data_IF_527631207939
#
_entry.id   IF_527631207939
#
_cell.length_a   1.000
_cell.length_b   1.000
_cell.length_c   1.000
_cell.angle_alpha   90.00
_cell.angle_beta   90.00
_cell.angle_gamma   90.00
#
_symmetry.space_group_name_H-M   'P 1'
#
loop_
_entity.id
_entity.type
_entity.pdbx_description
1 polymer ?
#
# COMPACT_ATOMS: atom_id res chain seq x y z
N UNK A 1 -14.84 -25.08 -30.92
CA UNK A 1 -13.84 -24.51 -29.94
C UNK A 1 -14.04 -23.29 -29.10
N UNK A 2 -14.56 -23.13 -27.46
CA UNK A 2 -14.32 -22.29 -26.99
C UNK A 2 -13.53 -21.40 -27.15
N UNK A 3 -13.56 -20.09 -27.44
CA UNK A 3 -12.74 -19.16 -27.54
C UNK A 3 -12.97 -17.94 -26.46
N UNK A 4 -12.43 -17.88 -25.17
CA UNK A 4 -12.55 -16.82 -24.26
C UNK A 4 -11.92 -15.34 -24.73
N UNK A 5 -12.88 -14.68 -24.75
CA UNK A 5 -12.75 -13.46 -25.34
C UNK A 5 -11.78 -12.59 -23.87
N UNK A 6 -10.94 -12.09 -23.17
CA UNK A 6 -10.70 -10.79 -22.75
C UNK A 6 -10.96 -9.47 -22.34
N UNK A 7 -11.60 -8.94 -21.95
CA UNK A 7 -11.97 -7.78 -22.31
C UNK A 7 -11.14 -6.65 -21.85
N UNK A 8 -10.83 -5.93 -22.90
CA UNK A 8 -9.40 -4.31 -22.58
C UNK A 8 -10.39 -3.62 -21.34
N UNK A 9 -9.79 -3.76 -20.50
CA UNK A 9 -10.11 -2.54 -19.46
C UNK A 9 -9.46 -1.53 -19.77
N UNK A 10 -9.62 -0.48 -19.48
CA UNK A 10 -9.26 0.80 -19.66
C UNK A 10 -8.51 1.27 -17.99
N UNK A 11 -7.36 1.49 -18.46
CA UNK A 11 -6.46 1.80 -16.92
C UNK A 11 -6.45 3.22 -16.92
N UNK A 12 -7.17 3.93 -16.20
CA UNK A 12 -7.40 5.35 -15.69
C UNK A 12 -6.17 5.82 -14.92
N UNK A 13 -4.90 5.96 -15.53
CA UNK A 13 -3.60 6.55 -14.79
C UNK A 13 -4.02 8.02 -14.44
N UNK A 14 -4.53 7.58 -13.05
CA UNK A 14 -4.40 8.77 -12.07
C UNK A 14 -3.20 9.81 -11.54
N UNK A 15 -3.24 11.16 -12.48
CA UNK A 15 -2.15 11.72 -12.44
C UNK A 15 -1.72 12.33 -10.62
N UNK A 16 -2.25 11.46 -9.66
CA UNK A 16 -1.39 11.67 -8.18
C UNK A 16 -0.33 10.33 -7.77
N UNK A 17 0.28 11.16 -7.36
CA UNK A 17 1.64 10.53 -7.46
C UNK A 17 1.33 9.13 -6.45
N UNK A 18 1.28 8.18 -6.94
CA UNK A 18 1.60 6.96 -6.00
C UNK A 18 2.14 7.12 -4.98
N UNK A 19 1.68 7.04 -3.43
CA UNK A 19 2.24 7.36 -2.43
C UNK A 19 2.22 7.47 -1.34
N UNK A 20 2.77 7.12 -0.04
CA UNK A 20 2.44 7.23 1.14
C UNK A 20 2.27 8.60 2.15
N UNK A 21 1.21 8.94 2.55
CA UNK A 21 1.17 10.09 3.14
C UNK A 21 0.23 10.14 4.65
N UNK A 22 0.86 10.57 5.47
CA UNK A 22 2.28 11.15 6.10
C UNK A 22 3.00 10.62 5.62
N UNK A 23 4.68 10.86 5.33
CA UNK A 23 5.86 10.51 5.56
C UNK A 23 6.95 10.89 5.80
N UNK A 24 7.64 11.15 7.21
CA UNK A 24 7.25 10.26 8.29
C UNK A 24 6.28 10.17 8.75
N UNK A 25 5.42 8.93 9.12
CA UNK A 25 4.72 8.58 9.91
C UNK A 25 4.88 8.51 11.35
N UNK A 26 4.01 8.99 12.35
CA UNK A 26 4.02 8.76 14.01
C UNK A 26 3.44 7.23 14.53
N UNK A 27 4.64 6.40 15.45
CA UNK A 27 4.14 5.45 15.58
C UNK A 27 2.27 5.52 16.09
N UNK A 28 1.56 4.35 15.85
CA UNK A 28 0.57 4.61 16.17
C UNK A 28 -0.52 5.36 15.31
N UNK A 29 -0.05 6.25 14.39
CA UNK A 29 -0.89 7.26 13.40
C UNK A 29 -1.13 6.49 12.51
N UNK A 30 -2.30 6.55 11.84
CA UNK A 30 -2.60 6.45 10.44
C UNK A 30 -2.26 7.09 9.60
N UNK A 31 -1.93 6.40 8.15
CA UNK A 31 -1.38 6.19 6.97
C UNK A 31 -2.22 6.31 5.80
N UNK A 32 -2.06 6.98 4.81
CA UNK A 32 -2.84 6.62 3.40
C UNK A 32 -1.56 6.17 2.07
N UNK A 33 -1.94 5.01 1.85
CA UNK A 33 -1.07 4.90 0.32
C UNK A 33 -2.44 5.05 -0.82
N UNK A 34 -1.72 5.86 -1.78
CA UNK A 34 -2.60 5.78 -2.73
C UNK A 34 -2.66 4.80 -3.75
N UNK A 35 -3.34 4.20 -4.13
CA UNK A 35 -4.19 2.89 -5.34
C UNK A 35 -4.97 2.97 -6.21
N UNK A 36 -4.69 2.32 -7.19
CA UNK A 36 -5.72 2.25 -8.12
C UNK A 36 -6.91 1.04 -8.02
N UNK A 37 -6.36 0.06 -7.51
CA UNK A 37 -7.44 -0.82 -6.69
C UNK A 37 -7.62 -1.17 -4.83
N UNK A 38 -7.61 0.15 -4.43
CA UNK A 38 -7.18 0.05 -2.67
C UNK A 38 -8.47 -1.40 -2.29
N UNK A 39 -9.16 -1.62 -2.82
CA UNK A 39 -10.05 -3.13 -2.37
C UNK A 39 -9.37 -4.22 -2.34
N UNK A 40 -8.51 -4.24 -3.48
CA UNK A 40 -8.55 -5.82 -3.71
C UNK A 40 -6.83 -5.75 -3.50
N UNK A 41 -6.07 -4.67 -2.98
CA UNK A 41 -4.48 -4.63 -2.96
C UNK A 41 -4.24 -5.30 -1.35
N UNK A 42 -2.96 -6.18 -1.60
CA UNK A 42 -2.69 -6.94 -0.85
C UNK A 42 -1.73 -5.98 -0.17
N UNK A 43 -1.43 -5.95 1.17
CA UNK A 43 -0.38 -5.14 1.41
C UNK A 43 0.54 -6.05 2.31
N UNK A 44 1.78 -6.12 2.18
CA UNK A 44 2.82 -6.52 2.96
C UNK A 44 3.58 -5.34 3.61
N UNK A 45 4.20 -5.48 4.87
CA UNK A 45 4.61 -4.38 5.23
C UNK A 45 6.05 -4.86 5.96
N UNK A 46 7.71 -3.95 5.49
CA UNK A 46 8.91 -4.84 6.02
C UNK A 46 10.13 -4.43 6.66
N UNK A 47 10.41 -4.27 7.44
CA UNK A 47 11.82 -3.69 7.36
C UNK A 47 13.07 -3.76 6.75
N UNK A 48 14.03 -2.99 6.81
CA UNK A 48 14.96 -2.77 5.94
C UNK A 48 15.89 -4.25 6.00
N UNK A 49 15.50 -5.07 7.22
CA UNK A 49 16.35 -6.56 7.39
C UNK A 49 15.20 -7.39 6.53
N UNK A 50 14.29 -7.82 6.39
CA UNK A 50 13.29 -8.39 5.72
C UNK A 50 12.13 -8.93 6.17
N UNK A 51 12.42 -8.52 7.86
CA UNK A 51 11.14 -8.81 8.48
C UNK A 51 9.74 -8.36 8.30
N UNK A 52 8.55 -8.81 8.54
CA UNK A 52 7.63 -8.78 8.39
C UNK A 52 7.19 -7.93 9.74
N UNK A 53 6.68 -6.68 9.21
CA UNK A 53 5.76 -5.88 10.65
C UNK A 53 4.31 -5.76 10.77
N UNK A 54 3.91 -5.83 11.44
CA UNK A 54 2.49 -5.66 11.70
C UNK A 54 1.84 -4.82 10.83
N UNK A 55 0.84 -4.32 10.19
CA UNK A 55 0.33 -3.46 9.91
C UNK A 55 -1.55 -3.80 9.73
N UNK A 56 -2.15 -3.42 9.87
CA UNK A 56 -3.46 -2.87 9.80
C UNK A 56 -3.90 -1.89 8.72
N UNK A 57 -5.26 -2.73 8.00
CA UNK A 57 -6.44 -1.83 7.34
C UNK A 57 -7.31 -1.88 8.32
N UNK A 58 -7.30 -0.20 7.94
CA UNK A 58 -8.77 0.31 8.70
C UNK A 58 -9.69 0.99 7.36
N UNK A 59 -9.56 0.95 6.47
CA UNK A 59 -10.30 0.90 5.32
C UNK A 59 -9.98 1.52 3.95
N UNK A 60 -10.87 1.89 3.03
CA UNK A 60 -10.76 2.76 1.67
C UNK A 60 -11.41 4.29 2.18
N UNK A 61 -10.91 4.73 1.81
CA UNK A 61 -11.21 6.17 1.35
C UNK A 61 -10.97 6.77 -0.14
N UNK A 62 -11.74 7.32 -0.59
CA UNK A 62 -11.64 7.95 -1.63
C UNK A 62 -10.60 7.53 -3.12
N UNK A 63 -9.82 6.10 -3.02
CA UNK A 63 -9.23 5.73 -3.88
C UNK A 63 -7.83 5.79 -3.32
N UNK A 64 -8.04 5.54 -1.63
CA UNK A 64 -6.65 5.30 -0.79
C UNK A 64 -7.47 4.18 -0.02
N UNK A 65 -6.18 3.10 0.40
CA UNK A 65 -6.01 2.79 1.54
C UNK A 65 -5.56 3.22 2.84
N UNK A 66 -6.57 3.69 4.00
CA UNK A 66 -6.15 3.69 5.51
C UNK A 66 -5.58 2.62 5.91
N UNK A 67 -4.08 2.88 6.02
CA UNK A 67 -3.24 1.80 7.23
C UNK A 67 -2.68 2.38 8.40
N UNK A 68 -2.70 1.80 9.27
CA UNK A 68 -1.84 1.88 10.38
C UNK A 68 -0.95 0.76 11.27
N UNK A 69 -0.05 1.43 11.25
CA UNK A 69 1.00 0.18 12.02
C UNK A 69 0.60 -0.16 13.38
N UNK A 70 0.58 -1.30 13.91
CA UNK A 70 -0.19 -1.90 14.73
C UNK A 70 1.24 -2.60 15.58
N UNK A 71 1.98 -1.89 16.40
CA UNK A 71 3.05 -2.13 17.25
C UNK A 71 3.76 -0.90 17.69
N UNK A 72 5.33 -1.81 18.24
CA UNK A 72 6.19 -0.83 18.65
C UNK A 72 7.10 -0.81 17.51
N UNK A 73 7.31 -0.05 16.95
CA UNK A 73 8.20 0.15 15.30
C UNK A 73 9.31 1.10 15.94
N UNK A 74 10.65 0.28 15.95
CA UNK A 74 11.83 1.35 16.06
C UNK A 74 11.59 2.74 14.94
N UNK A 75 11.75 3.92 15.30
CA UNK A 75 11.96 5.26 14.58
C UNK A 75 12.91 4.63 13.33
N UNK A 76 12.66 4.73 11.77
CA UNK A 76 13.65 4.28 10.90
C UNK A 76 13.03 4.23 9.72
N UNK A 77 13.38 3.36 8.67
CA UNK A 77 13.05 2.93 7.02
C UNK A 77 12.67 1.69 6.80
N UNK A 78 11.47 1.66 6.59
CA UNK A 78 10.72 0.81 6.05
C UNK A 78 10.03 0.54 4.69
N UNK A 79 9.77 -0.69 4.29
CA UNK A 79 9.30 -0.95 3.21
C UNK A 79 7.84 -1.40 2.92
N UNK A 80 6.54 -0.40 2.62
CA UNK A 80 5.73 -1.01 2.05
C UNK A 80 5.63 -1.98 1.04
N UNK A 81 4.90 -3.22 0.65
CA UNK A 81 5.25 -3.66 -0.95
C UNK A 81 3.84 -3.75 -1.28
N UNK A 82 3.18 -3.43 -1.90
CA UNK A 82 1.55 -3.67 -2.27
C UNK A 82 1.38 -4.31 -3.93
N UNK A 83 0.41 -5.43 -3.68
CA UNK A 83 0.14 -6.51 -4.87
C UNK A 83 -0.90 -5.91 -4.95
N UNK A 84 -1.52 -5.24 -6.11
CA UNK A 84 -2.30 -5.05 -6.89
C UNK A 84 -2.42 -5.17 -8.57
N UNK A 85 -3.49 -5.95 -9.46
CA UNK A 85 -3.60 -6.35 -10.57
C UNK A 85 -2.31 -7.04 -11.32
N UNK A 86 -1.68 -8.04 -10.18
CA UNK A 86 -0.58 -8.67 -10.87
C UNK A 86 0.41 -7.97 -10.61
N UNK A 87 0.53 -6.97 -10.21
CA UNK A 87 1.75 -5.70 -10.05
C UNK A 87 2.70 -5.81 -8.57
N UNK A 88 3.89 -5.75 -8.02
CA UNK A 88 4.15 -5.30 -7.08
C UNK A 88 4.88 -4.24 -6.83
N UNK A 89 4.39 -3.52 -5.91
CA UNK A 89 4.98 -2.06 -6.20
C UNK A 89 5.57 -1.67 -4.96
N UNK A 90 6.52 -1.04 -4.63
CA UNK A 90 7.54 -0.97 -3.37
C UNK A 90 6.85 0.61 -2.96
N UNK A 91 6.83 1.00 -1.63
CA UNK A 91 7.30 2.54 -1.07
C UNK A 91 8.01 2.39 0.21
N UNK A 92 8.67 3.60 -0.05
CA UNK A 92 9.32 3.79 1.31
C UNK A 92 8.48 4.86 2.57
N UNK A 93 8.64 3.68 3.29
CA UNK A 93 8.02 4.53 4.86
C UNK A 93 8.65 5.06 6.11
N UNK A 94 9.02 6.23 6.03
CA UNK A 94 9.80 6.53 7.57
C UNK A 94 8.95 6.86 8.10
N UNK A 95 9.46 5.96 9.66
CA UNK A 95 8.69 5.85 10.45
C UNK A 95 9.76 6.98 12.00
N UNK A 96 8.94 7.86 12.84
CA UNK A 96 9.17 8.24 13.61
C UNK A 96 8.67 8.25 15.39
#
# INVERSE_FOLDING_TARGET
GKATVFPAVSVVLREGAYGVYPNPVVNDQQFRLSLDEPETALVNFYGVDGRSMPVQKLGVESGNLLLKVTGKLSSGVYILTVDERGQTRKHRLVVE
#
